data_IF_300426585528
#
_entry.id   IF_300426585528
#
_cell.length_a   1.000
_cell.length_b   1.000
_cell.length_c   1.000
_cell.angle_alpha   90.00
_cell.angle_beta   90.00
_cell.angle_gamma   90.00
#
_symmetry.space_group_name_H-M   'P 1'
#
loop_
_entity.id
_entity.type
_entity.pdbx_description
1 polymer ?
#
# COMPACT_ATOMS: atom_id res chain seq x y z
N UNK A 1 37.65 53.78 -34.25
CA UNK A 1 37.84 52.62 -33.45
C UNK A 1 37.03 51.56 -33.41
N UNK A 2 37.18 50.31 -34.16
CA UNK A 2 36.29 49.44 -34.63
C UNK A 2 36.04 48.28 -33.50
N UNK A 3 35.15 48.44 -32.79
CA UNK A 3 35.27 46.93 -31.66
C UNK A 3 34.63 45.82 -32.67
N UNK A 4 35.02 44.54 -33.11
CA UNK A 4 34.54 43.40 -33.09
C UNK A 4 34.12 42.84 -32.32
N UNK A 5 32.84 42.37 -32.64
CA UNK A 5 32.07 41.55 -31.98
C UNK A 5 31.92 40.05 -32.22
N UNK A 6 33.15 39.51 -31.26
CA UNK A 6 33.30 38.06 -30.96
C UNK A 6 31.99 37.40 -31.31
N UNK A 7 32.06 36.37 -32.46
CA UNK A 7 30.55 35.64 -32.07
C UNK A 7 30.61 34.67 -30.93
N UNK A 8 29.70 35.11 -29.86
CA UNK A 8 29.40 33.91 -28.56
C UNK A 8 29.35 31.94 -29.12
N UNK A 9 30.52 32.00 -29.13
CA UNK A 9 30.96 30.49 -28.93
C UNK A 9 29.24 29.60 -28.14
N UNK A 10 28.63 29.36 -29.36
CA UNK A 10 27.60 27.69 -29.28
C UNK A 10 28.34 26.49 -28.97
N UNK A 11 29.17 26.24 -28.67
CA UNK A 11 29.96 25.28 -28.23
C UNK A 11 29.77 24.87 -26.90
N UNK A 12 29.55 25.50 -25.84
CA UNK A 12 29.06 25.09 -24.96
C UNK A 12 27.54 24.19 -24.86
N UNK A 13 26.78 24.74 -24.83
CA UNK A 13 25.39 24.52 -24.90
C UNK A 13 25.76 23.37 -25.90
N UNK A 14 26.36 22.58 -26.99
CA UNK A 14 25.73 21.34 -27.41
C UNK A 14 26.92 20.32 -26.86
N UNK A 15 28.17 20.62 -25.86
CA UNK A 15 28.88 19.70 -25.69
C UNK A 15 27.73 19.79 -23.88
N UNK A 16 27.28 20.23 -23.74
CA UNK A 16 26.19 19.84 -22.48
C UNK A 16 25.16 18.58 -23.25
N UNK A 17 24.42 19.45 -24.31
CA UNK A 17 23.39 18.32 -24.69
C UNK A 17 23.95 16.93 -25.35
N UNK A 18 24.94 17.24 -25.41
CA UNK A 18 25.98 15.55 -25.96
C UNK A 18 26.23 14.61 -24.75
N UNK A 19 26.56 15.59 -23.75
CA UNK A 19 27.26 14.95 -22.36
C UNK A 19 25.79 14.62 -21.37
N UNK A 20 24.86 14.90 -21.32
CA UNK A 20 23.14 14.77 -21.14
C UNK A 20 22.80 13.91 -21.85
N UNK A 21 23.01 13.51 -22.94
CA UNK A 21 22.47 12.16 -24.10
C UNK A 21 23.53 10.82 -23.55
N UNK A 22 24.53 11.20 -23.08
CA UNK A 22 25.57 10.18 -23.25
C UNK A 22 25.33 9.71 -21.66
N UNK A 23 25.11 10.71 -20.72
CA UNK A 23 24.44 10.17 -19.43
C UNK A 23 22.78 9.33 -19.36
N UNK A 24 22.37 9.43 -20.41
CA UNK A 24 21.08 8.80 -20.61
C UNK A 24 21.03 8.02 -21.69
N UNK A 25 22.19 7.43 -22.49
CA UNK A 25 22.60 5.94 -23.08
C UNK A 25 23.14 5.40 -22.00
N UNK A 26 23.90 5.55 -21.42
CA UNK A 26 24.83 4.66 -20.57
C UNK A 26 24.02 3.61 -19.45
N UNK A 27 24.03 2.40 -19.92
CA UNK A 27 23.42 1.31 -19.34
C UNK A 27 23.56 1.43 -18.05
N UNK A 28 22.72 1.65 -17.52
CA UNK A 28 22.50 1.70 -15.58
C UNK A 28 22.66 -0.28 -15.46
N UNK A 29 23.69 -0.61 -15.48
CA UNK A 29 24.29 -1.62 -14.74
C UNK A 29 23.59 -1.18 -12.99
N UNK A 30 22.67 -2.40 -12.79
CA UNK A 30 21.96 -2.43 -11.59
C UNK A 30 23.30 -2.72 -10.76
N UNK A 31 23.85 -2.06 -9.89
CA UNK A 31 24.77 -2.12 -8.92
C UNK A 31 24.11 -3.43 -8.10
N UNK A 32 24.51 -4.31 -8.01
CA UNK A 32 24.26 -5.76 -7.16
C UNK A 32 24.29 -4.88 -6.15
N UNK A 33 23.74 -4.46 -5.11
CA UNK A 33 23.28 -4.37 -3.73
C UNK A 33 23.40 -5.36 -3.61
N UNK A 34 24.92 -5.27 -2.52
CA UNK A 34 25.47 -6.18 -1.25
C UNK A 34 24.24 -6.33 -0.43
N UNK A 35 23.44 -7.49 -0.72
CA UNK A 35 23.00 -8.00 0.87
C UNK A 35 23.12 -7.84 1.89
N UNK A 36 22.75 -7.13 2.83
CA UNK A 36 23.06 -6.86 3.89
C UNK A 36 22.86 -7.99 4.85
N UNK A 37 23.98 -8.84 4.88
CA UNK A 37 24.44 -10.02 5.23
C UNK A 37 23.94 -9.93 6.82
N UNK A 38 22.63 -9.93 7.79
CA UNK A 38 22.61 -10.30 8.79
C UNK A 38 22.70 -11.90 8.75
N UNK A 39 23.50 -12.22 9.87
CA UNK A 39 23.73 -13.62 10.20
C UNK A 39 22.86 -14.31 10.07
N UNK A 40 21.81 -13.50 10.69
CA UNK A 40 20.82 -14.53 11.45
C UNK A 40 19.57 -14.69 10.87
N UNK A 41 19.75 -13.78 9.52
CA UNK A 41 18.41 -13.99 8.67
C UNK A 41 18.59 -13.94 6.80
N UNK A 42 20.06 -14.87 6.83
CA UNK A 42 20.19 -14.79 5.14
C UNK A 42 19.57 -16.52 5.22
N UNK A 43 18.76 -16.25 4.24
CA UNK A 43 18.35 -18.11 3.52
C UNK A 43 20.01 -18.31 3.38
N UNK A 44 20.27 -19.45 2.78
CA UNK A 44 21.51 -19.72 2.46
C UNK A 44 21.30 -19.40 0.81
N UNK A 45 21.60 -18.74 0.09
CA UNK A 45 21.77 -18.57 -1.50
C UNK A 45 20.73 -17.84 -1.86
N UNK A 46 19.70 -16.81 -1.78
CA UNK A 46 18.76 -16.64 -3.51
C UNK A 46 19.62 -16.26 -4.21
N UNK A 47 19.53 -17.30 -5.50
CA UNK A 47 19.96 -17.11 -6.84
C UNK A 47 18.58 -16.76 -7.42
N UNK A 48 18.48 -15.04 -7.32
CA UNK A 48 17.56 -14.41 -8.74
C UNK A 48 17.20 -15.00 -9.91
N UNK A 49 17.94 -16.44 -10.84
CA UNK A 49 17.79 -17.10 -11.91
C UNK A 49 17.31 -18.44 -11.37
N UNK A 50 17.06 -18.61 -10.53
CA UNK A 50 16.26 -20.04 -9.94
C UNK A 50 14.70 -19.12 -9.36
N UNK A 51 14.58 -17.80 -9.34
CA UNK A 51 12.85 -17.32 -8.49
C UNK A 51 12.55 -17.28 -9.26
N UNK A 52 12.14 -18.17 -10.40
CA UNK A 52 10.97 -18.03 -11.29
C UNK A 52 9.93 -18.63 -10.61
N UNK A 53 8.96 -17.63 -11.30
CA UNK A 53 7.54 -18.04 -10.89
C UNK A 53 6.97 -19.48 -10.78
N UNK A 54 7.43 -20.29 -11.29
CA UNK A 54 7.85 -21.59 -10.92
C UNK A 54 8.31 -22.16 -9.76
N UNK A 55 9.17 -21.17 -8.87
CA UNK A 55 9.56 -21.63 -7.53
C UNK A 55 9.27 -21.34 -6.27
N UNK A 56 7.82 -21.00 -6.78
CA UNK A 56 7.14 -20.58 -5.21
C UNK A 56 6.54 -21.48 -4.51
N UNK A 57 6.43 -21.95 -3.32
CA UNK A 57 5.49 -22.72 -2.81
C UNK A 57 4.26 -23.25 -3.44
N UNK A 58 3.66 -24.48 -3.57
CA UNK A 58 2.16 -24.17 -4.47
C UNK A 58 1.11 -23.41 -3.57
N UNK A 59 1.42 -23.33 -1.98
CA UNK A 59 0.65 -22.95 -1.17
C UNK A 59 0.62 -21.50 -1.36
N UNK A 60 1.48 -20.82 -1.77
CA UNK A 60 1.65 -19.29 -1.82
C UNK A 60 1.40 -18.28 -3.67
N UNK A 61 1.19 -19.53 -4.21
CA UNK A 61 0.57 -19.29 -5.50
C UNK A 61 -0.90 -19.05 -5.84
N UNK A 62 -1.51 -19.11 -4.52
CA UNK A 62 -3.10 -18.89 -4.34
C UNK A 62 -2.80 -17.74 -3.05
N UNK A 63 -1.90 -17.11 -2.65
CA UNK A 63 -2.12 -16.88 -1.40
C UNK A 63 -1.66 -14.85 -1.66
N UNK A 64 -2.62 -14.11 -1.36
CA UNK A 64 -2.45 -12.96 -1.47
C UNK A 64 -3.43 -11.81 -0.91
N UNK A 65 -3.48 -10.73 -1.59
CA UNK A 65 -4.59 -9.45 -1.42
C UNK A 65 -5.11 -8.60 -2.83
N UNK A 66 -6.40 -9.05 -2.92
CA UNK A 66 -7.03 -8.59 -4.49
C UNK A 66 -8.04 -7.20 -3.66
N UNK A 67 -7.05 -6.17 -4.05
CA UNK A 67 -7.89 -4.60 -3.68
C UNK A 67 -9.08 -4.73 -4.22
N UNK A 68 -9.90 -4.63 -3.61
CA UNK A 68 -11.97 -4.84 -3.70
C UNK A 68 -12.46 -3.34 -3.15
N UNK A 69 -11.43 -2.02 -3.68
CA UNK A 69 -12.39 -0.87 -3.10
C UNK A 69 -13.46 -0.51 -3.35
N UNK A 70 -14.59 0.17 -2.41
CA UNK A 70 -15.69 -0.13 -2.68
C UNK A 70 -16.92 -0.89 -2.62
N UNK A 71 -16.04 -2.50 -2.91
CA UNK A 71 -16.59 -3.89 -2.14
C UNK A 71 -17.49 -3.90 -0.94
N UNK A 72 -18.79 -4.59 -1.10
CA UNK A 72 -19.59 -4.02 0.00
C UNK A 72 -19.12 -5.51 0.93
N UNK A 73 -18.66 -5.38 1.93
CA UNK A 73 -18.86 -6.47 3.00
C UNK A 73 -19.88 -7.46 3.17
N UNK A 74 -20.41 -8.65 3.42
CA UNK A 74 -21.60 -9.28 3.62
C UNK A 74 -22.34 -9.13 5.04
N UNK A 75 -22.47 -7.93 5.24
CA UNK A 75 -23.04 -7.52 6.95
C UNK A 75 -24.10 -8.58 7.25
N UNK A 76 -24.90 -9.83 6.60
CA UNK A 76 -25.94 -10.48 6.74
C UNK A 76 -24.76 -12.21 7.57
N UNK A 77 -23.86 -11.94 7.10
CA UNK A 77 -22.75 -13.08 7.70
C UNK A 77 -22.94 -13.43 8.87
N UNK A 78 -22.84 -14.15 9.73
CA UNK A 78 -23.03 -14.66 10.75
C UNK A 78 -21.79 -14.99 11.80
N UNK A 79 -21.63 -14.50 12.71
CA UNK A 79 -20.33 -15.06 13.19
C UNK A 79 -20.93 -15.28 14.77
N UNK A 80 -19.41 -15.97 15.85
CA UNK A 80 -19.91 -15.80 16.98
C UNK A 80 -19.24 -14.53 17.98
N UNK A 81 -19.00 -13.78 18.36
CA UNK A 81 -18.40 -12.54 19.13
C UNK A 81 -17.95 -13.36 20.47
N UNK A 82 -16.80 -12.51 20.98
CA UNK A 82 -15.70 -13.02 22.32
C UNK A 82 -16.61 -13.52 23.45
N UNK A 83 -17.85 -13.29 23.31
CA UNK A 83 -18.53 -13.99 24.47
C UNK A 83 -19.57 -15.27 23.92
N UNK A 84 -19.11 -16.07 22.92
CA UNK A 84 -19.78 -16.87 22.16
C UNK A 84 -21.70 -16.45 21.60
N UNK A 85 -21.63 -15.15 21.60
CA UNK A 85 -23.08 -14.97 20.89
C UNK A 85 -23.24 -15.10 19.47
N UNK A 86 -24.24 -15.82 18.70
CA UNK A 86 -24.29 -15.29 17.51
C UNK A 86 -24.99 -13.91 17.06
N UNK A 87 -24.15 -13.30 16.05
CA UNK A 87 -24.05 -11.57 15.64
C UNK A 87 -23.77 -11.89 14.44
N UNK A 88 -24.55 -11.23 13.62
CA UNK A 88 -24.23 -10.41 11.71
C UNK A 88 -23.37 -9.94 12.00
N UNK A 89 -22.49 -9.51 11.42
CA UNK A 89 -21.59 -9.04 10.83
C UNK A 89 -21.48 -7.25 11.19
N UNK A 90 -23.21 -7.26 10.25
CA UNK A 90 -23.64 -5.42 10.23
C UNK A 90 -24.36 -4.91 11.63
N UNK A 91 -23.94 -5.75 12.25
CA UNK A 91 -24.29 -5.22 13.81
C UNK A 91 -22.78 -4.25 14.34
N UNK A 92 -22.60 -4.61 14.01
CA UNK A 92 -21.16 -3.08 14.01
C UNK A 92 -20.86 -2.04 13.14
N UNK A 93 -21.36 -2.30 12.38
CA UNK A 93 -21.57 -0.99 11.74
C UNK A 93 -22.93 -0.24 11.92
N UNK A 94 -24.19 -0.16 13.09
CA UNK A 94 -25.27 0.77 13.34
C UNK A 94 -25.12 1.48 13.98
N UNK A 95 -23.57 1.70 14.59
CA UNK A 95 -22.82 2.82 15.25
C UNK A 95 -22.53 4.18 14.21
N UNK A 96 -22.69 3.80 12.76
CA UNK A 96 -22.12 4.96 11.95
C UNK A 96 -20.94 5.10 12.37
N UNK A 97 -19.75 4.31 12.59
CA UNK A 97 -18.68 4.98 12.82
C UNK A 97 -17.44 3.75 11.65
N UNK A 98 -16.53 4.39 11.43
CA UNK A 98 -15.64 3.46 10.44
C UNK A 98 -14.67 2.15 11.52
N UNK A 99 -14.85 0.98 10.69
CA UNK A 99 -14.30 0.26 11.25
C UNK A 99 -12.81 -0.23 10.83
N UNK A 100 -12.09 -0.97 11.43
CA UNK A 100 -10.41 -1.37 11.18
C UNK A 100 -11.21 -2.73 11.38
N UNK A 101 -10.85 -3.21 10.07
CA UNK A 101 -10.81 -5.07 9.91
C UNK A 101 -9.35 -5.89 9.63
N UNK A 102 -9.80 -6.56 10.37
CA UNK A 102 -8.09 -7.52 10.50
C UNK A 102 -8.67 -8.50 10.30
N UNK A 103 -8.04 -9.68 9.26
CA UNK A 103 -8.37 -10.91 8.84
C UNK A 103 -6.77 -11.58 9.52
N UNK A 104 -7.03 -12.36 10.68
CA UNK A 104 -6.40 -13.05 11.22
C UNK A 104 -6.75 -14.95 11.71
N UNK A 105 -5.85 -15.20 12.15
CA UNK A 105 -6.31 -16.32 12.87
C UNK A 105 -5.55 -16.20 14.37
N UNK A 106 -6.34 -16.36 15.64
CA UNK A 106 -5.92 -16.18 16.70
C UNK A 106 -4.83 -16.85 17.34
N UNK A 107 -4.53 -18.79 17.03
CA UNK A 107 -3.43 -19.43 17.42
C UNK A 107 -2.35 -18.90 16.33
N UNK A 108 -2.58 -18.23 15.77
CA UNK A 108 -1.32 -18.24 14.69
C UNK A 108 0.31 -17.54 15.44
N UNK A 109 1.62 -18.18 15.10
CA UNK A 109 2.65 -18.27 16.01
C UNK A 109 3.07 -16.96 15.98
N UNK A 110 3.09 -16.28 14.61
CA UNK A 110 3.55 -15.10 14.72
C UNK A 110 3.07 -13.98 13.64
N UNK A 111 2.95 -14.64 12.25
CA UNK A 111 2.46 -13.17 11.52
C UNK A 111 1.07 -12.19 11.72
N UNK A 112 0.23 -13.19 12.26
CA UNK A 112 -1.45 -12.14 12.99
C UNK A 112 -0.84 -11.76 14.22
N UNK A 113 -0.12 -12.54 14.95
CA UNK A 113 0.35 -11.53 15.76
C UNK A 113 1.08 -9.95 15.51
N UNK A 114 1.72 -10.36 14.99
CA UNK A 114 2.62 -8.87 14.15
C UNK A 114 1.43 -7.91 13.40
N UNK A 115 0.40 -8.29 12.55
CA UNK A 115 -0.09 -7.51 12.40
C UNK A 115 -0.91 -6.66 13.53
N UNK A 116 -1.94 -7.70 14.06
CA UNK A 116 -2.47 -6.81 15.57
C UNK A 116 -1.51 -6.06 16.27
N UNK A 117 -0.07 -6.43 16.53
CA UNK A 117 0.75 -5.60 16.97
C UNK A 117 0.90 -4.32 16.53
N UNK A 118 1.74 -4.58 15.37
CA UNK A 118 1.43 -2.68 14.43
C UNK A 118 0.70 -1.82 14.48
N UNK A 119 -0.73 -3.06 14.49
CA UNK A 119 -2.22 -2.51 14.16
C UNK A 119 -1.97 -1.33 15.85
N UNK A 120 -2.02 -1.88 16.47
CA UNK A 120 -1.99 -1.61 18.19
C UNK A 120 -0.93 -0.04 18.60
N UNK A 121 0.45 -0.50 17.79
CA UNK A 121 1.64 0.50 17.79
C UNK A 121 0.80 1.38 17.15
N UNK A 122 0.56 1.97 15.59
CA UNK A 122 0.44 2.44 15.09
C UNK A 122 -0.89 3.81 15.39
N UNK A 123 -2.41 2.48 16.23
CA UNK A 123 -3.20 3.65 17.10
C UNK A 123 -3.24 4.17 18.22
N UNK A 124 -1.73 3.56 18.91
CA UNK A 124 -1.33 4.78 20.25
C UNK A 124 -0.71 5.99 19.61
N UNK A 125 -0.25 5.98 18.31
CA UNK A 125 0.15 7.70 18.01
C UNK A 125 -1.12 8.12 17.18
N UNK A 126 -2.77 8.03 17.16
CA UNK A 126 -3.40 8.45 16.30
C UNK A 126 -4.65 8.97 17.31
N UNK A 127 -5.05 10.53 17.77
CA UNK A 127 -5.64 11.12 18.86
C UNK A 127 -6.86 10.76 18.07
N UNK A 128 -7.00 9.80 17.96
CA UNK A 128 -9.14 8.87 17.75
C UNK A 128 -8.85 7.87 18.52
N UNK A 129 -10.39 7.26 19.15
CA UNK A 129 -10.23 6.62 20.12
C UNK A 129 -11.21 5.29 19.82
N UNK A 130 -10.93 3.83 19.75
CA UNK A 130 -12.06 2.91 19.13
C UNK A 130 -13.09 2.83 20.44
N UNK A 131 -14.27 2.52 19.71
CA UNK A 131 -15.18 2.72 20.43
C UNK A 131 -15.85 4.31 20.35
N UNK A 132 -15.33 5.22 20.43
CA UNK A 132 -16.22 6.71 19.98
C UNK A 132 -15.90 7.11 18.64
N UNK A 133 -14.88 7.09 18.28
CA UNK A 133 -14.37 7.77 16.56
C UNK A 133 -14.17 6.50 15.54
N UNK A 134 -14.01 5.37 15.93
CA UNK A 134 -13.98 4.21 15.11
C UNK A 134 -13.85 3.39 15.94
N UNK A 135 -14.14 1.33 15.40
CA UNK A 135 -14.92 0.51 15.96
C UNK A 135 -13.25 -0.30 15.19
N UNK A 136 -12.94 -1.62 15.49
CA UNK A 136 -11.72 -2.78 15.43
C UNK A 136 -12.98 -3.93 15.40
N UNK A 137 -12.20 -4.75 14.39
CA UNK A 137 -13.09 -5.87 14.12
C UNK A 137 -12.10 -6.88 13.70
N UNK A 138 -11.37 -7.86 14.48
CA UNK A 138 -10.56 -9.08 14.21
C UNK A 138 -11.25 -10.00 13.99
N UNK A 139 -11.45 -10.90 12.63
CA UNK A 139 -12.20 -12.30 12.35
C UNK A 139 -11.26 -13.16 11.92
N UNK A 140 -11.46 -14.06 13.43
CA UNK A 140 -10.58 -15.37 12.66
C UNK A 140 -11.32 -16.15 11.02
N UNK A 141 -10.01 -16.15 10.62
CA UNK A 141 -10.31 -16.65 9.38
C UNK A 141 -10.05 -18.66 9.00
N UNK A 142 -9.67 -18.90 10.40
CA UNK A 142 -9.79 -20.54 11.20
C UNK A 142 -10.74 -21.05 11.75
N UNK A 143 -11.67 -21.23 10.58
CA UNK A 143 -13.07 -22.13 10.94
C UNK A 143 -12.64 -22.68 12.49
N UNK A 144 -12.10 -23.99 12.60
CA UNK A 144 -11.36 -24.05 13.80
C UNK A 144 -11.63 -23.90 15.11
N UNK A 145 -11.46 -22.32 14.85
CA UNK A 145 -11.25 -21.72 16.01
C UNK A 145 -13.02 -21.37 16.77
N UNK A 146 -13.82 -21.47 15.44
CA UNK A 146 -15.04 -21.28 15.79
C UNK A 146 -15.53 -22.08 17.61
N UNK A 147 -14.89 -23.35 17.43
CA UNK A 147 -15.25 -24.08 18.31
C UNK A 147 -14.74 -24.08 19.78
N UNK A 148 -13.67 -23.46 20.06
CA UNK A 148 -12.45 -22.80 20.57
C UNK A 148 -13.29 -22.03 21.60
N UNK A 149 -14.03 -22.18 22.94
CA UNK A 149 -14.67 -21.61 23.66
C UNK A 149 -13.36 -20.56 24.76
N UNK A 150 -13.89 -19.06 24.65
CA UNK A 150 -12.69 -18.34 25.23
C UNK A 150 -11.60 -17.70 24.40
N UNK A 151 -11.33 -18.50 23.65
CA UNK A 151 -10.06 -18.02 22.79
C UNK A 151 -9.92 -16.40 21.98
N UNK A 152 -11.29 -16.05 21.21
CA UNK A 152 -11.44 -14.75 21.45
C UNK A 152 -11.45 -13.62 22.08
N UNK A 153 -12.04 -13.90 23.18
CA UNK A 153 -12.29 -13.58 24.75
C UNK A 153 -10.73 -13.08 25.28
N UNK A 154 -10.06 -14.06 25.26
CA UNK A 154 -8.35 -14.07 25.71
C UNK A 154 -7.66 -13.02 24.73
N UNK A 155 -7.51 -13.03 23.55
CA UNK A 155 -7.15 -12.43 22.50
C UNK A 155 -7.58 -10.94 22.39
N UNK A 156 -8.78 -10.57 22.41
CA UNK A 156 -9.65 -8.96 22.62
C UNK A 156 -9.00 -8.60 23.68
N UNK A 157 -8.62 -9.09 25.13
CA UNK A 157 -8.53 -8.85 26.59
C UNK A 157 -7.15 -8.46 26.29
N UNK A 158 -6.11 -9.50 25.43
CA UNK A 158 -4.30 -9.07 25.38
C UNK A 158 -4.59 -8.25 24.59
N UNK A 159 -5.60 -7.13 23.70
CA UNK A 159 -5.17 -6.51 22.81
C UNK A 159 -5.28 -5.11 22.97
N UNK A 160 -6.87 -5.08 24.42
CA UNK A 160 -7.22 -4.48 24.93
C UNK A 160 -6.47 -3.56 26.00
N UNK A 161 -5.51 -4.27 26.67
CA UNK A 161 -4.34 -4.21 27.36
C UNK A 161 -3.21 -3.81 26.85
N UNK A 162 -3.00 -3.87 25.95
CA UNK A 162 -1.90 -3.91 25.08
C UNK A 162 -1.97 -2.42 24.98
N UNK A 163 -3.67 -1.79 23.95
CA UNK A 163 -3.62 -0.76 23.84
C UNK A 163 -3.53 0.56 25.20
N UNK A 164 -4.07 0.12 25.85
CA UNK A 164 -4.00 0.56 27.23
C UNK A 164 -4.67 2.33 27.43
N UNK A 165 -6.16 2.33 26.41
CA UNK A 165 -6.40 3.26 26.50
C UNK A 165 -8.06 3.03 27.48
N UNK A 166 -7.93 4.05 28.92
CA UNK A 166 -8.92 3.58 29.52
C UNK A 166 -10.83 3.81 28.47
N UNK A 167 -11.82 2.80 28.65
CA UNK A 167 -13.17 3.46 28.00
C UNK A 167 -13.10 3.05 26.70
N UNK A 168 -12.47 2.40 25.77
CA UNK A 168 -12.30 1.84 24.70
C UNK A 168 -12.59 0.49 24.21
N UNK A 169 -12.65 -0.21 25.65
CA UNK A 169 -13.03 -1.48 24.91
C UNK A 169 -14.26 -1.80 24.78
N UNK A 170 -15.36 -1.07 24.22
CA UNK A 170 -16.29 -1.46 23.29
C UNK A 170 -16.70 -0.91 21.92
N UNK A 171 -14.71 -1.10 21.70
CA UNK A 171 -14.69 -0.56 20.45
C UNK A 171 -13.47 -1.79 19.54
N UNK A 172 -13.50 -2.61 20.23
CA UNK A 172 -12.80 -3.96 19.82
C UNK A 172 -13.42 -5.00 20.45
N UNK A 173 -13.67 -5.80 18.90
CA UNK A 173 -14.35 -6.91 18.45
C UNK A 173 -13.83 -8.03 18.06
N UNK A 174 -13.68 -9.27 18.44
CA UNK A 174 -12.67 -10.37 18.09
C UNK A 174 -13.80 -11.47 17.57
N UNK A 175 -14.05 -11.85 16.41
CA UNK A 175 -15.39 -12.91 15.79
C UNK A 175 -14.52 -14.04 15.57
N UNK A 176 -14.80 -15.13 15.60
CA UNK A 176 -14.95 -16.38 14.95
C UNK A 176 -16.51 -16.80 14.16
N UNK A 177 -16.23 -17.58 13.51
CA UNK A 177 -17.42 -18.17 12.18
C UNK A 177 -17.11 -19.48 11.42
N UNK A 178 -18.47 -19.93 10.85
CA UNK A 178 -18.28 -21.25 9.96
C UNK A 178 -17.50 -20.69 8.82
N UNK A 179 -16.56 -21.57 7.76
CA UNK A 179 -16.28 -21.70 7.44
C UNK A 179 -17.10 -20.69 5.96
N UNK A 180 -18.17 -20.65 5.64
CA UNK A 180 -19.27 -20.49 4.56
C UNK A 180 -18.99 -18.57 5.01
N UNK A 181 -19.20 -18.11 6.44
CA UNK A 181 -18.89 -16.88 6.69
C UNK A 181 -17.83 -16.92 6.26
N UNK A 182 -16.82 -16.97 6.97
CA UNK A 182 -15.35 -16.46 6.62
C UNK A 182 -15.11 -16.18 5.13
N UNK A 183 -15.37 -17.57 4.03
CA UNK A 183 -15.41 -17.17 2.91
C UNK A 183 -15.72 -16.39 2.14
N UNK A 184 -17.33 -15.85 2.97
CA UNK A 184 -17.96 -14.68 2.19
C UNK A 184 -17.22 -13.31 2.89
N UNK A 185 -16.69 -13.32 3.76
CA UNK A 185 -15.93 -12.13 4.06
C UNK A 185 -14.39 -11.79 3.63
N UNK A 186 -13.40 -13.31 3.53
CA UNK A 186 -12.47 -12.85 2.76
C UNK A 186 -12.72 -13.01 1.34
N UNK A 187 -13.69 -13.19 0.60
CA UNK A 187 -13.67 -13.15 -0.91
C UNK A 187 -14.07 -11.34 -1.04
N UNK A 188 -15.42 -11.06 -0.38
CA UNK A 188 -15.54 -9.55 -0.42
C UNK A 188 -14.07 -8.82 -0.02
N UNK A 189 -13.45 -9.23 0.56
CA UNK A 189 -11.88 -8.39 1.25
C UNK A 189 -10.94 -8.65 0.31
N UNK A 190 -11.07 -9.84 -0.47
CA UNK A 190 -9.83 -9.81 -1.66
C UNK A 190 -9.34 -10.88 -0.91
N UNK A 191 -9.23 -11.63 -0.07
CA UNK A 191 -8.17 -12.07 0.81
C UNK A 191 -8.30 -13.02 0.38
N UNK A 192 -7.23 -13.58 0.19
CA UNK A 192 -6.54 -15.09 -0.44
C UNK A 192 -5.66 -15.61 0.87
N UNK A 193 -6.11 -16.75 1.08
CA UNK A 193 -5.26 -17.72 1.83
C UNK A 193 -5.55 -19.25 1.66
N UNK A 194 -4.11 -20.06 2.15
CA UNK A 194 -4.58 -21.31 1.84
C UNK A 194 -3.45 -21.96 2.96
N UNK A 195 -3.53 -23.49 3.34
CA UNK A 195 -3.19 -24.19 4.27
C UNK A 195 -1.94 -25.07 3.62
N UNK A 196 -1.09 -24.64 4.51
CA UNK A 196 -0.10 -25.62 4.09
C UNK A 196 0.78 -26.46 5.02
N UNK A 197 0.21 -27.70 4.54
CA UNK A 197 0.61 -29.16 5.04
C UNK A 197 1.66 -28.82 5.20
N UNK A 198 2.67 -28.81 4.88
CA UNK A 198 4.37 -28.87 5.20
C UNK A 198 4.59 -28.16 6.46
N UNK A 199 4.20 -26.85 6.65
CA UNK A 199 4.50 -25.74 7.62
C UNK A 199 3.50 -25.92 8.78
N UNK A 200 2.38 -26.87 8.71
CA UNK A 200 1.19 -27.12 9.43
C UNK A 200 0.83 -25.22 9.73
N UNK A 201 0.40 -24.37 8.95
CA UNK A 201 -0.14 -23.55 9.20
C UNK A 201 -0.79 -22.63 7.95
N UNK A 202 -1.12 -21.95 7.90
CA UNK A 202 -2.31 -21.21 6.59
C UNK A 202 -0.43 -19.75 6.51
N UNK A 203 -0.41 -19.90 4.71
CA UNK A 203 0.00 -19.26 4.28
C UNK A 203 -0.81 -17.87 4.17
N UNK A 204 -0.74 -17.01 4.12
CA UNK A 204 -1.69 -15.47 3.93
C UNK A 204 -0.60 -14.38 3.98
N UNK A 205 -1.29 -13.53 2.93
CA UNK A 205 -0.95 -12.18 3.28
C UNK A 205 -0.93 -11.08 4.58
N UNK A 206 -0.11 -10.10 4.66
CA UNK A 206 -1.24 -9.77 5.98
C UNK A 206 -1.41 -7.79 5.63
N UNK A 207 -2.12 -7.48 6.09
CA UNK A 207 -2.67 -5.84 6.28
C UNK A 207 -3.81 -5.93 6.80
N UNK A 208 -4.13 -4.41 7.37
CA UNK A 208 -5.31 -4.16 7.87
C UNK A 208 -6.05 -3.48 6.99
N UNK A 209 -7.60 -3.08 7.15
CA UNK A 209 -8.63 -2.61 6.03
C UNK A 209 -9.11 -1.99 6.97
N UNK A 210 -9.93 -0.32 6.11
CA UNK A 210 -10.59 0.71 7.03
C UNK A 210 -11.97 -0.13 6.13
N UNK A 211 -13.35 0.26 6.76
CA UNK A 211 -14.03 -0.24 6.13
C UNK A 211 -14.79 1.25 6.49
N UNK A 212 -15.88 1.91 5.36
CA UNK A 212 -16.58 3.25 5.64
C UNK A 212 -18.02 2.41 6.68
N UNK A 213 -18.97 3.56 7.23
CA UNK A 213 -19.92 3.10 7.97
C UNK A 213 -21.27 2.47 7.45
N UNK A 214 -21.24 2.39 5.92
CA UNK A 214 -22.18 1.48 5.39
C UNK A 214 -21.55 0.48 5.08
N UNK A 215 -20.65 -0.41 5.66
CA UNK A 215 -19.86 -1.70 5.44
C UNK A 215 -19.13 -1.59 3.72
N UNK A 216 -18.43 -0.69 3.18
CA UNK A 216 -17.44 -0.74 1.90
C UNK A 216 -16.33 -0.55 2.74
N UNK A 217 -15.46 -1.84 1.92
CA UNK A 217 -14.11 -0.95 2.15
C UNK A 217 -13.53 -0.03 0.98
N UNK A 218 -12.53 0.65 2.17
CA UNK A 218 -11.99 1.99 1.86
C UNK A 218 -10.46 2.12 1.59
N UNK A 219 -10.11 1.47 2.22
CA UNK A 219 -8.61 1.49 2.43
C UNK A 219 -7.88 0.38 2.80
N UNK A 220 -6.90 0.01 2.06
CA UNK A 220 -5.94 -1.20 2.54
C UNK A 220 -4.99 -0.79 3.15
N UNK A 221 -4.03 -1.80 4.26
CA UNK A 221 -2.94 -1.06 4.80
C UNK A 221 -2.09 -2.80 4.84
N UNK A 222 -1.17 -2.11 3.74
CA UNK A 222 -0.20 -3.84 3.85
C UNK A 222 0.69 -3.85 4.79
N UNK A 223 1.47 -4.97 5.10
CA UNK A 223 2.55 -5.74 6.06
C UNK A 223 1.70 -5.43 7.23
N UNK A 224 2.63 -5.30 7.95
CA UNK A 224 3.04 -5.27 9.69
C UNK A 224 3.40 -4.24 10.23
N UNK A 225 3.54 -3.25 9.67
CA UNK A 225 4.51 -1.18 10.35
C UNK A 225 3.09 -0.44 9.47
N UNK A 226 2.41 0.21 10.35
CA UNK A 226 1.31 0.90 9.70
C UNK A 226 1.99 1.99 10.13
N UNK A 227 1.91 3.29 9.55
CA UNK A 227 1.79 4.89 9.95
C UNK A 227 0.70 5.39 10.79
N UNK A 228 0.91 5.70 11.66
CA UNK A 228 -0.42 6.70 12.79
C UNK A 228 -0.81 7.69 11.81
N UNK A 229 0.10 8.54 11.09
CA UNK A 229 -0.90 9.12 10.00
C UNK A 229 -1.89 8.61 8.79
N UNK A 230 -1.67 7.46 8.21
CA UNK A 230 -1.85 7.12 7.13
C UNK A 230 -3.20 6.50 7.29
N UNK A 231 -3.25 5.66 8.97
CA UNK A 231 -4.47 5.53 9.50
C UNK A 231 -5.25 6.33 10.04
N UNK A 232 -4.82 7.32 10.25
CA UNK A 232 -5.77 8.64 10.90
C UNK A 232 -6.03 9.26 9.94
N UNK A 233 -5.75 9.31 8.68
CA UNK A 233 -6.32 10.09 7.38
C UNK A 233 -7.19 9.16 6.43
N UNK A 234 -7.20 7.73 6.46
CA UNK A 234 -7.79 6.49 6.02
C UNK A 234 -9.34 6.58 6.93
N UNK A 235 -9.10 6.62 8.37
CA UNK A 235 -10.24 6.84 9.25
C UNK A 235 -11.45 8.16 8.90
N UNK A 236 -10.66 9.37 8.93
CA UNK A 236 -11.28 10.80 8.68
C UNK A 236 -11.74 10.48 7.45
N UNK A 237 -11.41 10.05 6.12
CA UNK A 237 -12.25 9.63 5.11
C UNK A 237 -13.00 8.41 4.59
N UNK A 238 -12.89 7.68 5.75
CA UNK A 238 -14.02 6.71 5.22
C UNK A 238 -14.90 6.92 6.37
N UNK A 239 -15.03 8.02 7.42
CA UNK A 239 -16.39 8.68 8.31
C UNK A 239 -16.95 9.45 7.32
N UNK A 240 -16.75 9.68 6.49
CA UNK A 240 -16.73 11.02 5.06
C UNK A 240 -17.41 9.57 3.94
N UNK A 241 -17.43 8.37 4.33
CA UNK A 241 -17.95 7.43 3.40
C UNK A 241 -16.93 7.57 1.75
N UNK A 242 -15.87 8.38 1.94
CA UNK A 242 -14.88 8.14 0.95
C UNK A 242 -13.90 6.51 0.76
N UNK A 243 -14.66 6.60 -0.64
CA UNK A 243 -13.68 5.43 -1.35
C UNK A 243 -12.76 5.22 -2.05
N UNK A 244 -11.37 5.44 -1.08
CA UNK A 244 -9.61 5.93 -1.74
C UNK A 244 -9.48 6.76 -2.19
N UNK A 245 -8.83 7.28 -2.25
CA UNK A 245 -8.53 9.14 -2.84
C UNK A 245 -8.11 8.36 -4.82
N UNK A 246 -8.96 9.30 -5.82
CA UNK A 246 -8.56 8.92 -7.06
C UNK A 246 -7.17 9.03 -7.46
N UNK A 247 -6.05 9.84 -6.66
CA UNK A 247 -4.99 9.62 -7.17
C UNK A 247 -3.91 8.27 -6.54
N UNK A 248 -4.61 7.75 -5.40
CA UNK A 248 -4.18 6.27 -5.03
C UNK A 248 -4.59 5.24 -5.80
N UNK A 249 -5.51 5.20 -6.48
CA UNK A 249 -6.68 4.58 -7.51
C UNK A 249 -5.37 4.48 -9.42
N UNK A 250 -4.87 5.79 -9.19
CA UNK A 250 -3.76 6.22 -10.42
C UNK A 250 -2.61 5.26 -9.68
N UNK A 251 -2.45 5.50 -8.48
CA UNK A 251 -0.99 4.97 -8.19
C UNK A 251 -1.14 4.15 -8.00
N UNK A 252 -2.11 2.63 -7.72
CA UNK A 252 -1.66 1.57 -7.38
C UNK A 252 -2.14 0.56 -9.16
N UNK A 253 -2.34 1.26 -10.12
CA UNK A 253 -2.40 1.15 -11.72
C UNK A 253 -1.09 1.17 -12.12
N UNK A 254 -0.64 2.12 -11.49
CA UNK A 254 1.29 2.19 -11.48
C UNK A 254 2.01 1.56 -10.82
N UNK A 255 1.65 1.06 -9.91
CA UNK A 255 2.09 0.64 -8.86
C UNK A 255 1.94 -0.85 -8.47
N UNK A 256 1.50 -1.72 -9.58
CA UNK A 256 1.35 -3.31 -10.28
C UNK A 256 2.55 -3.68 -10.00
N UNK A 257 3.14 -4.19 -8.40
CA UNK A 257 4.00 -5.04 -8.48
C UNK A 257 3.62 -6.30 -8.59
N UNK A 258 4.74 -7.10 -9.99
CA UNK A 258 4.16 -8.11 -10.28
C UNK A 258 5.35 -9.19 -9.11
N UNK A 259 4.63 -10.16 -8.14
CA UNK A 259 5.58 -10.65 -7.20
C UNK A 259 6.22 -11.41 -7.91
N UNK A 260 5.66 -11.99 -9.21
CA UNK A 260 6.34 -12.95 -9.95
C UNK A 260 7.71 -12.70 -10.61
N UNK A 261 7.80 -11.54 -10.89
CA UNK A 261 9.35 -10.96 -11.60
C UNK A 261 9.84 -10.07 -10.59
N UNK A 262 9.38 -9.69 -9.57
CA UNK A 262 10.31 -8.85 -8.70
C UNK A 262 10.57 -7.64 -8.93
N UNK A 263 9.68 -6.86 -10.30
CA UNK A 263 10.19 -5.91 -10.81
C UNK A 263 8.78 -4.81 -10.22
N UNK A 264 9.15 -3.77 -10.68
CA UNK A 264 8.33 -2.47 -10.76
C UNK A 264 7.82 -2.52 -12.48
N UNK A 265 7.06 -2.77 -12.57
CA UNK A 265 5.93 -2.87 -13.96
C UNK A 265 7.02 -1.68 -15.09
N UNK A 266 6.95 -2.92 -15.66
CA UNK A 266 7.58 -1.94 -17.44
C UNK A 266 6.99 -0.63 -18.05
N UNK A 267 5.89 -0.56 -17.22
CA UNK A 267 5.03 0.79 -17.57
C UNK A 267 5.85 1.84 -17.08
N UNK A 268 6.35 1.96 -15.53
CA UNK A 268 6.81 2.75 -14.77
C UNK A 268 7.70 3.83 -15.59
N UNK A 269 8.80 2.87 -16.05
CA UNK A 269 9.65 3.38 -16.86
C UNK A 269 9.62 3.67 -17.87
N UNK A 270 8.72 3.19 -18.60
CA UNK A 270 8.12 4.42 -20.03
C UNK A 270 7.63 5.24 -19.49
N UNK A 271 6.67 5.11 -18.47
CA UNK A 271 5.76 6.66 -18.58
C UNK A 271 6.47 7.80 -17.90
N UNK A 272 8.07 7.77 -16.46
CA UNK A 272 8.98 7.96 -16.69
C UNK A 272 10.09 8.64 -17.81
N UNK A 273 10.14 7.91 -18.02
CA UNK A 273 11.27 8.16 -20.33
C UNK A 273 10.36 8.82 -20.65
N UNK A 274 8.95 8.96 -21.24
CA UNK A 274 8.21 9.52 -21.81
C UNK A 274 8.03 11.03 -21.05
N UNK A 275 8.02 11.05 -19.79
CA UNK A 275 7.81 12.69 -19.25
C UNK A 275 8.98 13.20 -18.96
N UNK A 276 10.09 12.67 -19.02
CA UNK A 276 11.43 13.25 -18.95
C UNK A 276 11.59 13.75 -20.62
N UNK A 277 11.33 13.42 -21.53
CA UNK A 277 11.79 13.86 -23.04
C UNK A 277 10.86 14.33 -22.79
N UNK A 278 9.31 14.51 -22.80
CA UNK A 278 8.10 15.70 -23.00
C UNK A 278 8.75 17.08 -21.87
N UNK A 279 9.31 16.80 -20.80
CA UNK A 279 10.12 17.91 -20.20
C UNK A 279 11.19 18.61 -20.84
N UNK A 280 12.23 17.80 -21.36
CA UNK A 280 13.49 18.12 -22.37
C UNK A 280 13.29 19.16 -23.42
N UNK A 281 11.85 18.93 -24.29
CA UNK A 281 11.51 19.36 -25.45
C UNK A 281 10.37 20.65 -25.14
N UNK A 282 9.73 20.41 -24.04
CA UNK A 282 9.08 21.58 -23.39
C UNK A 282 10.03 22.50 -22.74
N UNK A 283 11.23 22.32 -22.41
CA UNK A 283 12.55 23.39 -21.86
C UNK A 283 13.07 23.88 -23.46
N UNK A 284 13.22 23.11 -24.29
CA UNK A 284 13.90 23.79 -25.60
C UNK A 284 13.33 24.20 -26.47
N UNK A 285 11.61 24.10 -26.27
CA UNK A 285 10.88 24.57 -27.56
C UNK A 285 11.09 26.34 -26.54
N UNK A 286 11.00 26.48 -25.12
CA UNK A 286 10.97 27.50 -24.26
C UNK A 286 12.08 28.42 -24.84
N UNK A 287 13.22 27.75 -24.53
CA UNK A 287 14.02 28.47 -24.82
C UNK A 287 14.39 29.16 -26.45
N UNK A 288 13.86 28.33 -27.20
CA UNK A 288 14.06 28.47 -28.50
C UNK A 288 12.88 29.74 -28.98
N UNK A 289 11.96 30.04 -28.33
CA UNK A 289 11.01 31.11 -28.36
C UNK A 289 11.57 31.88 -27.49
N UNK A 290 12.22 32.00 -26.59
CA UNK A 290 12.97 32.97 -26.10
C UNK A 290 14.09 33.56 -26.47
N UNK A 291 14.82 32.84 -26.91
CA UNK A 291 15.74 33.36 -28.10
C UNK A 291 15.84 33.65 -29.48
N UNK A 292 14.17 33.83 -29.79
CA UNK A 292 13.90 34.13 -31.31
C UNK A 292 13.31 35.30 -30.73
N UNK A 293 12.50 35.53 -29.68
CA UNK A 293 12.01 36.68 -29.40
C UNK A 293 12.64 37.94 -29.17
N UNK A 294 14.40 37.62 -28.16
CA UNK A 294 15.53 39.11 -28.08
C UNK A 294 16.06 39.22 -29.50
N UNK A 295 15.87 38.00 -30.14
CA UNK A 295 16.77 38.49 -31.86
C UNK A 295 15.85 39.30 -32.10
N UNK A 296 14.80 39.35 -32.32
CA UNK A 296 13.59 40.30 -32.89
C UNK A 296 13.95 41.85 -32.03
N UNK A 297 14.42 41.52 -31.11
CA UNK A 297 14.66 42.78 -29.96
C UNK A 297 15.37 43.74 -30.36
N UNK A 298 16.85 42.93 -30.49
CA UNK A 298 17.99 43.06 -30.96
C UNK A 298 18.12 44.41 -32.61
N UNK A 299 17.28 43.62 -33.70
CA UNK A 299 16.92 44.08 -34.72
C UNK A 299 16.03 45.07 -34.91
N UNK A 300 15.93 45.70 -33.73
CA UNK A 300 14.57 46.95 -33.93
C UNK A 300 15.63 48.36 -33.72
N UNK A 301 16.71 48.12 -32.41
CA UNK A 301 17.50 49.23 -31.79
C UNK A 301 18.51 49.70 -33.04
N UNK A 302 18.59 48.86 -34.46
CA UNK A 302 19.39 49.19 -34.82
C UNK A 302 19.51 50.40 -36.35
N UNK A 303 17.74 50.61 -36.19
CA UNK A 303 17.67 51.71 -37.16
C UNK A 303 17.65 53.43 -37.19
N UNK A 304 18.69 53.87 -37.99
CA UNK A 304 19.11 55.19 -37.29
C UNK A 304 17.77 56.20 -37.70
N UNK A 305 17.63 56.92 -37.39
CA UNK A 305 16.69 57.87 -36.94
C UNK A 305 17.51 59.04 -38.21
N UNK A 306 16.73 58.63 -39.30
CA UNK A 306 16.91 60.05 -40.25
C UNK A 306 16.41 61.20 -39.89
#
# INVERSE_FOLDING_TARGET
>A
MSRQIRPGSMWPMAALAIVIIAFFLMPVTAQKSEHYNSPLYAPKYYDPSQGSANGLPEALKKVGIEQRLGEQLPLEAIFKDESGREVKLGEYFKSGRPVILALVYYECPMLCNQVLNGMVGALKGVNLDAGKDFDIIAISFDARENEKNGLAANKRAAYIERYARPGTENGWHFLTGTQDSIDAVTKAAGFNYEWDEKSNQFAHASAIMIVNPDGRLSHYFYGIDYSPKDIKFGLIEATQNKIGNAADQLLLYCYHYDPSTGKYGFAILRAMRLAAIATIFGLGAMGFVFWRLNKRKSGQEERPVE
#
